data_IF_899644541455
#
_entry.id   IF_899644541455
#
_cell.length_a   1.000
_cell.length_b   1.000
_cell.length_c   1.000
_cell.angle_alpha   90.00
_cell.angle_beta   90.00
_cell.angle_gamma   90.00
#
_symmetry.space_group_name_H-M   'P 1'
#
loop_
_entity.id
_entity.type
_entity.pdbx_description
1 polymer ?
#
# COMPACT_ATOMS: atom_id res chain seq x y z
N UNK A 1 25.88 7.42 11.09
CA UNK A 1 25.88 6.44 9.55
C UNK A 1 25.14 6.78 9.12
N UNK A 2 25.70 7.55 7.41
CA UNK A 2 24.56 8.41 6.72
C UNK A 2 24.06 7.13 5.55
N UNK A 3 22.79 6.93 6.07
CA UNK A 3 21.68 5.68 5.26
C UNK A 3 21.68 5.75 4.15
N UNK A 4 22.39 5.23 2.94
CA UNK A 4 22.61 5.28 1.76
C UNK A 4 21.26 5.28 0.91
N UNK A 5 21.21 5.83 -0.09
CA UNK A 5 19.72 5.95 -0.74
C UNK A 5 18.67 4.40 -1.06
N UNK A 6 19.88 3.40 -1.12
CA UNK A 6 19.00 2.19 -0.70
C UNK A 6 18.48 2.04 -0.05
N UNK A 7 18.88 2.39 1.22
CA UNK A 7 18.50 1.94 2.60
C UNK A 7 17.28 3.15 2.65
N UNK A 8 17.06 3.80 2.38
CA UNK A 8 16.10 5.08 2.05
C UNK A 8 14.76 4.65 1.34
N UNK A 9 14.72 4.05 0.13
CA UNK A 9 14.04 3.80 -0.76
C UNK A 9 13.26 2.63 -0.10
N UNK A 10 14.62 1.30 0.29
CA UNK A 10 13.63 0.46 0.36
C UNK A 10 12.95 0.62 1.85
N UNK A 11 13.22 1.30 2.74
CA UNK A 11 12.57 1.68 3.69
C UNK A 11 11.08 2.58 3.53
N UNK A 12 11.62 3.50 3.26
CA UNK A 12 9.72 4.32 2.74
C UNK A 12 8.98 3.29 2.15
N UNK A 13 9.42 2.41 1.04
CA UNK A 13 8.35 1.33 0.46
C UNK A 13 8.18 0.61 1.24
N UNK A 14 8.89 0.03 2.06
CA UNK A 14 8.23 -1.41 3.36
C UNK A 14 7.53 -0.29 4.54
N UNK A 15 7.91 0.89 4.67
CA UNK A 15 6.62 1.09 5.58
C UNK A 15 5.84 1.66 5.10
N UNK A 16 5.33 2.08 3.77
CA UNK A 16 4.41 2.39 2.63
C UNK A 16 3.60 1.60 2.89
N UNK A 17 4.14 -0.30 2.33
CA UNK A 17 3.38 -1.20 2.25
C UNK A 17 3.07 -1.63 3.82
N UNK A 18 3.66 -1.81 4.73
CA UNK A 18 3.67 -2.07 6.46
C UNK A 18 2.39 -1.02 6.73
N UNK A 19 2.23 0.30 6.50
CA UNK A 19 1.27 0.78 6.82
C UNK A 19 0.15 0.60 6.31
N UNK A 20 -0.07 0.26 4.88
CA UNK A 20 -1.21 -0.65 3.95
C UNK A 20 -1.81 -1.80 4.84
N UNK A 21 -1.06 -2.36 4.99
CA UNK A 21 -1.60 -3.41 5.83
C UNK A 21 -2.20 -3.74 6.88
N UNK A 22 -1.66 -2.30 7.92
CA UNK A 22 -1.81 -2.04 9.46
C UNK A 22 -3.30 -1.31 9.04
N UNK A 23 -3.23 -0.37 8.19
CA UNK A 23 -4.71 0.56 8.18
C UNK A 23 -5.73 -0.78 7.40
N UNK A 24 -5.51 -1.58 6.24
CA UNK A 24 -6.80 -3.07 6.61
C UNK A 24 -6.85 -3.67 7.46
N UNK A 25 -5.94 -3.82 8.43
CA UNK A 25 -6.47 -4.39 9.42
C UNK A 25 -7.01 -4.16 10.24
N UNK A 26 -6.57 -2.65 10.87
CA UNK A 26 -7.57 -1.83 12.21
C UNK A 26 -9.12 -1.59 10.95
N UNK A 27 -8.54 -1.40 9.73
CA UNK A 27 -10.29 -1.04 9.09
C UNK A 27 -11.20 -2.38 9.31
N UNK A 28 -10.36 -3.57 8.76
CA UNK A 28 -11.39 -4.99 9.28
C UNK A 28 -12.05 -4.93 10.53
N UNK A 29 -10.97 -4.29 11.56
CA UNK A 29 -11.44 -4.84 13.09
C UNK A 29 -12.49 -3.89 13.18
N UNK A 30 -12.40 -2.75 12.73
CA UNK A 30 -13.45 -1.88 12.84
C UNK A 30 -15.01 -1.90 12.36
N UNK A 31 -14.74 -2.16 11.07
CA UNK A 31 -16.04 -2.50 10.23
C UNK A 31 -16.76 -4.02 10.98
N UNK A 32 -15.66 -4.75 11.08
CA UNK A 32 -16.55 -6.67 11.94
C UNK A 32 -16.85 -5.84 13.37
N UNK A 33 -16.49 -5.12 13.72
CA UNK A 33 -16.74 -4.78 15.71
C UNK A 33 -18.08 -3.77 15.56
N UNK A 34 -18.13 -2.99 14.80
CA UNK A 34 -18.96 -1.36 14.58
C UNK A 34 -19.80 -2.15 13.72
N UNK A 35 -20.16 -2.64 12.78
CA UNK A 35 -20.97 -2.86 11.60
C UNK A 35 -21.75 -4.18 11.70
N UNK A 36 -21.18 -5.03 11.74
CA UNK A 36 -21.72 -6.42 11.81
C UNK A 36 -22.22 -7.04 13.20
N UNK A 37 -21.91 -6.80 14.22
CA UNK A 37 -22.94 -7.52 15.37
C UNK A 37 -23.60 -6.24 16.01
N UNK A 38 -23.66 -4.79 15.39
CA UNK A 38 -24.93 -4.19 15.68
C UNK A 38 -25.91 -4.18 14.71
N UNK A 39 -25.44 -4.96 13.22
CA UNK A 39 -26.42 -5.10 12.28
C UNK A 39 -27.03 -6.02 13.01
N UNK A 40 -26.41 -7.12 13.39
CA UNK A 40 -27.04 -8.34 14.16
C UNK A 40 -28.35 -8.31 15.14
N UNK A 41 -27.79 -7.26 15.85
CA UNK A 41 -28.54 -7.23 16.98
C UNK A 41 -29.87 -5.81 16.55
N UNK A 42 -29.66 -4.92 15.49
CA UNK A 42 -30.37 -4.53 15.01
C UNK A 42 -31.62 -5.12 14.56
N UNK A 43 -31.36 -6.20 13.43
CA UNK A 43 -31.90 -7.52 12.72
C UNK A 43 -32.98 -7.75 13.98
N UNK A 44 -32.18 -8.47 14.81
CA UNK A 44 -32.96 -9.40 16.01
C UNK A 44 -34.09 -8.24 16.63
N UNK A 45 -34.09 -6.58 16.73
CA UNK A 45 -34.91 -6.05 17.49
C UNK A 45 -36.13 -6.05 16.34
N UNK A 46 -35.81 -5.77 15.29
CA UNK A 46 -36.76 -5.82 13.87
C UNK A 46 -37.46 -6.59 14.07
N UNK A 47 -37.11 -7.67 14.08
CA UNK A 47 -38.27 -9.45 14.19
C UNK A 47 -38.90 -9.41 15.39
N UNK A 48 -38.68 -8.68 16.46
CA UNK A 48 -38.72 -8.81 18.00
C UNK A 48 -40.16 -7.66 18.15
N UNK A 49 -39.58 -6.98 17.08
CA UNK A 49 -40.91 -5.54 17.19
C UNK A 49 -41.90 -6.42 15.81
N UNK A 50 -41.91 -7.59 15.02
CA UNK A 50 -42.83 -7.84 14.02
C UNK A 50 -43.52 -9.19 14.65
N UNK A 51 -43.13 -9.86 16.32
CA UNK A 51 -44.05 -10.77 16.80
C UNK A 51 -44.74 -9.91 18.15
N UNK A 52 -44.09 -8.73 18.85
CA UNK A 52 -44.85 -8.26 19.51
C UNK A 52 -46.61 -7.97 19.43
N UNK A 53 -46.43 -7.41 18.35
CA UNK A 53 -48.06 -7.58 18.18
C UNK A 53 -48.94 -8.77 18.29
N UNK A 54 -48.68 -10.02 18.07
CA UNK A 54 -49.37 -10.97 18.12
C UNK A 54 -49.14 -11.92 20.04
N UNK A 55 -48.23 -11.14 20.57
CA UNK A 55 -48.14 -11.09 22.05
C UNK A 55 -48.95 -10.69 22.61
N UNK A 56 -49.23 -9.09 22.38
CA UNK A 56 -50.16 -8.34 22.67
C UNK A 56 -51.40 -8.80 22.94
N UNK A 57 -51.71 -9.45 21.07
CA UNK A 57 -53.29 -9.58 21.36
C UNK A 57 -53.74 -10.96 21.77
N UNK A 58 -52.61 -12.09 21.83
CA UNK A 58 -52.80 -13.56 22.97
C UNK A 58 -53.00 -13.25 24.45
N UNK A 59 -52.44 -12.06 24.98
CA UNK A 59 -52.36 -11.39 26.51
C UNK A 59 -53.73 -10.61 26.55
N UNK A 60 -54.15 -10.25 25.58
CA UNK A 60 -55.08 -9.41 25.84
C UNK A 60 -56.45 -10.38 25.89
N UNK A 61 -56.44 -11.77 25.34
CA UNK A 61 -57.58 -12.37 24.86
C UNK A 61 -57.56 -13.42 26.24
N UNK A 62 -56.50 -14.09 26.45
CA UNK A 62 -56.05 -15.16 27.64
C UNK A 62 -55.95 -14.88 28.93
N UNK A 63 -55.43 -13.68 28.87
CA UNK A 63 -55.00 -13.26 30.54
C UNK A 63 -53.55 -13.17 30.50
N UNK A 64 -52.59 -13.06 31.94
CA UNK A 64 -51.29 -13.32 32.17
C UNK A 64 -50.48 -14.65 31.68
N UNK A 65 -49.07 -13.82 31.30
CA UNK A 65 -48.37 -15.04 30.65
C UNK A 65 -48.07 -16.87 31.35
N UNK A 66 -49.23 -16.60 32.33
CA UNK A 66 -49.06 -17.74 32.65
C UNK A 66 -49.30 -19.03 31.95
N UNK A 67 -50.04 -19.31 30.69
CA UNK A 67 -50.50 -20.26 29.40
C UNK A 67 -48.89 -20.39 29.02
N UNK A 68 -47.82 -19.92 29.04
CA UNK A 68 -46.83 -20.13 28.07
C UNK A 68 -45.85 -20.80 28.78
N UNK A 69 -45.60 -20.90 29.91
CA UNK A 69 -45.21 -21.32 31.43
C UNK A 69 -45.54 -22.63 31.34
N UNK A 70 -46.74 -23.72 30.98
CA UNK A 70 -46.95 -24.41 30.83
C UNK A 70 -47.11 -25.33 29.28
N UNK A 71 -46.87 -24.55 28.01
CA UNK A 71 -47.03 -25.18 27.21
C UNK A 71 -45.82 -24.63 26.04
N UNK A 72 -44.74 -24.95 25.82
CA UNK A 72 -43.67 -24.52 24.80
C UNK A 72 -44.14 -24.36 23.63
N UNK A 73 -44.82 -25.10 23.10
CA UNK A 73 -45.68 -25.31 21.94
C UNK A 73 -46.34 -23.93 21.71
N UNK A 74 -47.04 -23.43 22.57
CA UNK A 74 -47.69 -22.09 22.12
C UNK A 74 -46.70 -21.17 22.11
N UNK A 75 -45.88 -20.72 22.63
CA UNK A 75 -44.10 -20.18 22.97
C UNK A 75 -43.45 -19.96 21.68
N UNK A 76 -44.07 -21.39 21.08
CA UNK A 76 -42.78 -21.39 19.45
C UNK A 76 -43.88 -21.06 18.56
N UNK A 77 -45.12 -21.31 18.32
CA UNK A 77 -45.95 -20.80 17.52
C UNK A 77 -45.89 -19.12 17.86
N UNK A 78 -45.78 -18.60 18.54
CA UNK A 78 -45.92 -17.16 18.72
C UNK A 78 -44.35 -16.65 18.13
N UNK A 79 -43.57 -16.98 18.48
CA UNK A 79 -41.96 -16.66 17.76
C UNK A 79 -41.79 -17.32 16.59
N UNK A 80 -42.10 -18.22 15.99
CA UNK A 80 -41.39 -18.73 14.73
C UNK A 80 -42.32 -17.60 13.61
N UNK A 81 -40.97 -17.02 12.85
CA UNK A 81 -41.62 -16.50 11.65
C UNK A 81 -42.04 -17.32 10.56
N UNK A 82 -43.49 -17.63 10.57
CA UNK A 82 -44.52 -18.18 8.87
C UNK A 82 -44.32 -17.13 8.09
N UNK A 83 -43.76 -17.92 6.94
CA UNK A 83 -43.98 -17.62 5.71
C UNK A 83 -45.27 -17.96 5.14
N UNK A 84 -46.00 -16.44 4.78
CA UNK A 84 -47.76 -17.60 4.50
C UNK A 84 -47.13 -18.39 3.05
N UNK A 85 -48.03 -19.47 2.85
CA UNK A 85 -47.82 -19.93 2.10
C UNK A 85 -48.65 -19.69 1.18
N UNK A 86 -48.58 -19.01 -0.06
CA UNK A 86 -49.47 -18.48 -0.59
C UNK A 86 -50.18 -19.87 -2.05
N UNK A 87 -51.35 -20.27 -1.04
CA UNK A 87 -52.07 -21.58 -1.76
C UNK A 87 -51.90 -23.10 -1.02
N UNK A 88 -51.33 -22.88 0.07
CA UNK A 88 -50.98 -24.85 0.80
C UNK A 88 -51.71 -24.79 1.89
N UNK A 89 -52.22 -25.97 2.13
CA UNK A 89 -52.96 -26.76 3.36
C UNK A 89 -52.11 -25.95 5.03
N UNK A 90 -52.43 -25.39 5.65
CA UNK A 90 -52.30 -24.98 7.18
C UNK A 90 -51.35 -25.95 7.85
N UNK A 91 -50.91 -27.16 7.55
CA UNK A 91 -49.96 -28.21 7.73
C UNK A 91 -48.69 -28.09 7.11
N UNK A 92 -48.27 -26.79 6.17
CA UNK A 92 -47.50 -26.93 5.36
C UNK A 92 -46.65 -25.21 5.74
N UNK A 93 -46.23 -25.16 6.97
CA UNK A 93 -45.73 -24.09 7.42
C UNK A 93 -43.98 -23.90 7.13
N UNK A 94 -43.28 -23.31 6.53
CA UNK A 94 -41.99 -23.07 6.26
C UNK A 94 -41.63 -22.60 6.95
N UNK A 95 -40.83 -23.28 8.02
CA UNK A 95 -39.65 -22.59 9.00
C UNK A 95 -38.57 -21.13 7.85
N UNK A 96 -38.00 -20.08 8.37
CA UNK A 96 -37.56 -19.10 7.41
C UNK A 96 -35.99 -19.73 8.53
N UNK A 97 -35.20 -19.95 7.82
CA UNK A 97 -33.70 -20.12 8.08
C UNK A 97 -33.55 -19.54 9.05
N UNK A 98 -33.03 -19.57 10.57
CA UNK A 98 -32.34 -18.83 11.37
C UNK A 98 -31.25 -19.12 11.72
N UNK A 99 -30.19 -18.66 10.14
CA UNK A 99 -29.13 -18.30 9.92
C UNK A 99 -28.06 -17.67 11.42
N UNK A 100 -28.91 -17.10 12.29
CA UNK A 100 -28.36 -16.50 13.20
C UNK A 100 -28.59 -16.84 14.48
N UNK A 101 -29.43 -17.91 14.66
CA UNK A 101 -30.03 -17.89 15.62
C UNK A 101 -30.93 -17.29 16.70
N UNK A 102 -31.37 -16.52 15.62
CA UNK A 102 -32.17 -15.12 16.65
C UNK A 102 -32.98 -15.53 17.31
N UNK A 103 -34.08 -16.98 17.26
CA UNK A 103 -34.83 -17.60 17.56
C UNK A 103 -34.86 -18.07 18.99
N UNK A 104 -33.78 -18.95 18.71
CA UNK A 104 -33.20 -19.55 19.91
C UNK A 104 -32.60 -18.55 21.00
N UNK A 105 -32.42 -17.37 21.08
CA UNK A 105 -31.75 -16.38 21.68
C UNK A 105 -33.36 -15.39 22.04
N UNK A 106 -34.38 -15.83 21.71
CA UNK A 106 -35.53 -14.93 22.04
C UNK A 106 -35.87 -15.56 23.59
N UNK A 107 -36.89 -14.40 24.60
CA UNK A 107 -37.49 -15.07 25.59
C UNK A 107 -37.91 -13.71 26.34
N UNK A 108 -39.18 -14.23 27.09
CA UNK A 108 -40.10 -13.39 27.58
C UNK A 108 -39.91 -13.13 28.56
N UNK A 109 -39.48 -12.36 29.67
CA UNK A 109 -39.61 -11.40 30.66
C UNK A 109 -41.23 -11.00 31.21
N UNK A 110 -41.25 -11.21 32.17
CA UNK A 110 -42.79 -10.11 32.68
C UNK A 110 -42.47 -8.95 33.26
N UNK A 111 -43.41 -8.39 33.51
CA UNK A 111 -42.92 -6.59 34.37
C UNK A 111 -42.15 -6.66 35.29
N UNK A 112 -41.69 -7.79 36.25
CA UNK A 112 -40.75 -7.59 37.14
C UNK A 112 -39.35 -7.95 36.92
N UNK A 113 -39.03 -8.35 35.54
CA UNK A 113 -37.97 -8.97 34.32
C UNK A 113 -37.50 -10.37 34.93
N UNK A 114 -38.96 -10.85 35.52
CA UNK A 114 -38.49 -12.35 35.57
C UNK A 114 -38.67 -13.24 33.86
N UNK A 115 -37.34 -14.40 34.07
CA UNK A 115 -37.83 -15.18 32.63
C UNK A 115 -39.51 -15.51 32.55
N UNK A 116 -40.34 -15.81 31.66
CA UNK A 116 -41.15 -16.38 31.80
C UNK A 116 -41.08 -17.80 30.90
N UNK A 117 -40.45 -17.57 29.76
CA UNK A 117 -40.23 -18.76 28.73
C UNK A 117 -39.11 -18.29 27.65
N UNK A 118 -39.07 -18.96 27.14
CA UNK A 118 -37.48 -19.11 25.89
C UNK A 118 -36.01 -19.04 26.81
N UNK A 119 -35.24 -18.22 26.12
CA UNK A 119 -34.25 -18.70 26.21
C UNK A 119 -33.19 -18.37 27.87
N UNK A 120 -32.57 -19.28 28.17
CA UNK A 120 -32.36 -19.32 29.51
C UNK A 120 -31.43 -18.27 29.81
N UNK A 121 -30.47 -17.43 29.33
CA UNK A 121 -29.55 -16.29 29.27
C UNK A 121 -30.62 -14.69 29.12
N UNK A 122 -31.16 -14.96 29.31
CA UNK A 122 -32.14 -13.43 28.62
C UNK A 122 -31.96 -13.19 29.97
N UNK A 123 -32.09 -11.70 30.37
CA UNK A 123 -31.52 -11.01 31.20
C UNK A 123 -31.91 -9.90 31.55
N UNK A 124 -31.93 -8.66 32.16
CA UNK A 124 -32.42 -6.47 32.52
C UNK A 124 -31.47 -6.37 31.22
N UNK A 125 -29.93 -7.01 31.24
CA UNK A 125 -29.02 -6.49 30.06
C UNK A 125 -29.86 -6.85 28.70
N UNK A 126 -30.11 -7.90 28.29
CA UNK A 126 -30.38 -8.14 26.99
C UNK A 126 -31.41 -7.11 26.73
N UNK A 127 -30.86 -7.18 24.70
CA UNK A 127 -31.71 -6.17 23.69
C UNK A 127 -33.41 -6.88 24.26
N UNK A 128 -34.47 -5.67 24.34
CA UNK A 128 -35.65 -5.79 24.84
C UNK A 128 -36.97 -4.96 24.24
N UNK A 129 -38.07 -5.13 23.75
CA UNK A 129 -38.53 -4.66 23.11
C UNK A 129 -40.13 -4.58 24.56
N UNK A 130 -40.84 -3.74 24.22
CA UNK A 130 -41.63 -3.96 25.84
C UNK A 130 -42.89 -4.53 24.89
N UNK A 131 -44.15 -4.54 25.24
CA UNK A 131 -45.15 -5.43 25.04
C UNK A 131 -46.05 -4.36 25.56
N UNK A 132 -47.22 -3.91 25.03
CA UNK A 132 -47.87 -2.66 25.74
C UNK A 132 -49.70 -3.31 25.71
N UNK A 133 -50.28 -3.92 26.88
CA UNK A 133 -51.38 -3.88 26.38
C UNK A 133 -52.21 -2.84 27.34
N UNK A 134 -53.15 -1.91 26.81
CA UNK A 134 -54.00 -0.77 27.63
C UNK A 134 -53.14 -0.11 27.68
N UNK A 135 -51.97 0.48 27.08
CA UNK A 135 -50.88 1.28 27.57
C UNK A 135 -49.75 1.24 28.67
N UNK A 136 -50.23 -0.54 28.86
CA UNK A 136 -49.27 0.11 30.47
C UNK A 136 -48.19 -1.34 29.64
N UNK A 137 -46.70 -1.48 29.88
CA UNK A 137 -45.88 -2.55 30.41
C UNK A 137 -46.27 -3.69 31.00
N UNK A 138 -46.95 -4.78 29.87
CA UNK A 138 -47.13 -5.94 30.79
C UNK A 138 -46.31 -7.33 30.68
N UNK A 139 -44.72 -6.94 30.35
CA UNK A 139 -43.92 -7.29 29.70
C UNK A 139 -42.86 -7.14 28.78
N UNK A 140 -41.95 -8.02 28.41
CA UNK A 140 -40.76 -7.91 27.77
C UNK A 140 -40.26 -8.96 26.90
N UNK A 141 -40.06 -8.86 25.20
CA UNK A 141 -39.63 -9.27 24.52
C UNK A 141 -38.37 -9.06 24.49
N UNK A 142 -37.32 -10.01 24.97
CA UNK A 142 -36.17 -10.39 25.25
C UNK A 142 -35.16 -11.10 24.02
N UNK A 143 -34.12 -10.70 23.43
CA UNK A 143 -33.13 -11.20 23.26
C UNK A 143 -31.49 -11.08 23.75
N UNK A 144 -30.80 -11.87 23.65
CA UNK A 144 -29.98 -12.32 24.38
C UNK A 144 -28.64 -11.50 22.97
N UNK A 145 -28.14 -10.29 23.11
CA UNK A 145 -26.97 -9.93 22.46
C UNK A 145 -26.18 -11.04 21.63
N UNK A 146 -25.80 -10.91 20.52
CA UNK A 146 -25.04 -11.83 19.67
C UNK A 146 -23.65 -11.86 19.99
N UNK A 147 -23.05 -11.07 21.19
CA UNK A 147 -22.28 -10.48 21.64
C UNK A 147 -21.84 -11.78 22.70
N UNK A 148 -23.35 -12.46 23.43
CA UNK A 148 -22.87 -12.93 24.65
C UNK A 148 -23.23 -14.26 24.28
N UNK A 149 -24.10 -14.95 22.68
CA UNK A 149 -24.10 -16.11 22.55
C UNK A 149 -22.90 -16.72 21.74
N UNK A 150 -22.08 -16.11 21.47
CA UNK A 150 -20.48 -16.33 21.11
C UNK A 150 -20.02 -17.66 22.24
N UNK A 151 -19.75 -18.39 21.76
CA UNK A 151 -19.49 -19.46 22.89
C UNK A 151 -18.03 -18.87 22.98
N UNK A 152 -17.86 -18.77 24.70
CA UNK A 152 -16.13 -18.43 24.89
C UNK A 152 -15.18 -19.36 24.17
N UNK A 153 -15.53 -20.27 23.60
CA UNK A 153 -14.88 -20.97 23.01
C UNK A 153 -14.81 -21.22 20.92
N UNK A 154 -15.59 -20.43 20.74
CA UNK A 154 -16.13 -20.15 19.44
C UNK A 154 -14.51 -18.56 18.95
N UNK A 155 -14.50 -18.10 20.11
CA UNK A 155 -12.99 -17.07 19.86
C UNK A 155 -11.98 -17.62 19.55
N UNK A 156 -11.85 -19.01 19.17
CA UNK A 156 -11.05 -19.91 18.12
C UNK A 156 -11.29 -19.56 16.82
N UNK A 157 -13.14 -19.44 16.44
CA UNK A 157 -13.04 -19.16 14.72
C UNK A 157 -12.46 -17.92 14.50
N UNK A 158 -13.02 -16.99 15.39
CA UNK A 158 -12.52 -15.67 15.70
C UNK A 158 -11.07 -15.17 15.03
N UNK A 159 -10.39 -15.85 16.06
CA UNK A 159 -9.17 -15.83 16.23
C UNK A 159 -8.48 -16.73 14.69
N UNK A 160 -8.68 -18.07 14.15
CA UNK A 160 -8.81 -18.40 13.24
C UNK A 160 -8.85 -17.35 11.78
N UNK A 161 -10.32 -16.45 12.01
CA UNK A 161 -9.99 -15.70 10.67
C UNK A 161 -8.88 -14.60 10.52
N UNK A 162 -8.93 -14.07 12.43
CA UNK A 162 -7.97 -13.08 12.33
C UNK A 162 -6.47 -13.51 12.05
N UNK A 163 -5.80 -14.65 12.71
CA UNK A 163 -4.77 -15.58 11.96
C UNK A 163 -4.56 -15.49 10.62
N UNK A 164 -5.37 -16.21 9.70
CA UNK A 164 -5.49 -16.33 8.24
C UNK A 164 -5.27 -14.75 7.54
N UNK A 165 -5.96 -13.79 8.05
CA UNK A 165 -5.62 -12.46 7.26
C UNK A 165 -4.37 -12.16 8.08
N UNK A 166 -3.86 -11.76 9.10
CA UNK A 166 -2.47 -11.51 9.59
C UNK A 166 -1.40 -12.55 8.68
N UNK A 167 -1.52 -13.85 8.91
CA UNK A 167 -0.82 -14.37 8.05
C UNK A 167 -0.83 -13.82 6.46
N UNK A 168 -1.93 -13.91 5.84
CA UNK A 168 -1.87 -13.34 4.25
C UNK A 168 -1.49 -11.45 4.53
N UNK A 169 -1.24 -10.91 5.38
CA UNK A 169 -1.11 -9.78 5.43
C UNK A 169 1.02 -9.69 5.57
N UNK A 170 1.54 -10.62 6.52
CA UNK A 170 2.42 -10.95 6.30
C UNK A 170 2.90 -11.45 5.24
N UNK A 171 2.20 -12.27 4.51
CA UNK A 171 3.03 -12.69 3.17
C UNK A 171 3.37 -12.05 2.52
N UNK A 172 1.83 -10.98 2.20
CA UNK A 172 1.89 -10.00 1.27
C UNK A 172 3.15 -8.88 1.42
N UNK A 173 3.25 -8.48 2.83
CA UNK A 173 4.36 -7.62 3.53
C UNK A 173 5.69 -8.29 2.46
N UNK A 174 5.68 -9.44 2.96
CA UNK A 174 7.05 -10.34 2.50
C UNK A 174 7.73 -10.45 1.17
N UNK A 175 6.27 -10.57 0.29
CA UNK A 175 6.50 -10.41 -1.03
C UNK A 175 6.66 -8.94 -1.47
N UNK A 176 6.12 -7.87 -0.77
CA UNK A 176 6.27 -6.54 -1.01
C UNK A 176 8.13 -5.92 -1.05
N UNK A 177 8.73 -7.05 -0.07
CA UNK A 177 10.00 -6.85 0.80
C UNK A 177 10.76 -7.32 -0.56
N UNK A 178 10.38 -8.43 -0.78
CA UNK A 178 11.33 -8.57 -1.82
C UNK A 178 11.18 -8.30 -3.28
N UNK A 179 10.22 -8.13 -3.83
CA UNK A 179 10.20 -7.11 -4.79
C UNK A 179 10.81 -5.98 -4.78
N UNK A 180 10.73 -5.11 -4.09
CA UNK A 180 10.90 -3.68 -3.62
C UNK A 180 12.86 -3.97 -3.40
N UNK A 181 13.05 -5.00 -2.52
CA UNK A 181 14.13 -5.05 -2.55
C UNK A 181 15.43 -5.36 -4.01
N UNK A 182 14.78 -6.40 -4.32
CA UNK A 182 15.58 -6.63 -5.95
C UNK A 182 14.86 -5.09 -6.85
N UNK A 183 13.71 -4.95 -7.27
CA UNK A 183 13.78 -3.39 -7.46
C UNK A 183 14.84 -2.27 -7.53
N UNK A 184 15.17 -2.49 -6.17
CA UNK A 184 16.26 -1.26 -5.50
C UNK A 184 17.42 -1.88 -5.81
N UNK A 185 17.80 -2.98 -5.59
CA UNK A 185 19.11 -3.29 -6.24
C UNK A 185 19.41 -3.41 -7.66
N UNK A 186 18.22 -3.41 -8.37
CA UNK A 186 18.59 -3.52 -10.19
C UNK A 186 18.87 -2.19 -10.54
N UNK A 187 18.11 -1.13 -10.14
CA UNK A 187 18.31 0.36 -10.13
C UNK A 187 19.18 1.03 -9.96
N UNK A 188 19.31 1.24 -8.78
CA UNK A 188 20.40 1.41 -8.06
C UNK A 188 22.13 1.29 -8.09
N UNK A 189 21.80 -0.19 -9.04
CA UNK A 189 23.13 -0.55 -9.31
C UNK A 189 23.45 -0.22 -10.57
N UNK A 190 22.66 0.28 -11.86
CA UNK A 190 23.16 1.12 -12.58
C UNK A 190 23.05 2.41 -12.95
N UNK A 191 22.41 3.04 -12.05
CA UNK A 191 22.21 4.38 -11.52
C UNK A 191 23.99 4.83 -11.32
N UNK A 192 24.30 3.79 -10.27
CA UNK A 192 26.08 4.04 -9.55
C UNK A 192 27.00 3.81 -10.37
N UNK A 193 26.79 2.94 -11.58
CA UNK A 193 27.38 2.74 -12.75
C UNK A 193 27.98 3.92 -13.79
N UNK A 194 26.67 4.16 -13.90
CA UNK A 194 26.65 6.07 -14.67
C UNK A 194 27.52 6.95 -13.84
N UNK A 195 26.73 6.77 -12.36
CA UNK A 195 27.63 8.07 -11.34
C UNK A 195 29.07 7.69 -11.70
N UNK A 196 29.70 6.32 -11.40
CA UNK A 196 30.81 5.86 -11.85
C UNK A 196 31.65 6.54 -12.76
N UNK A 197 30.76 6.07 -13.99
CA UNK A 197 31.94 6.39 -15.58
C UNK A 197 31.40 7.80 -16.01
N UNK A 198 30.69 8.86 -15.31
CA UNK A 198 30.65 10.28 -15.08
C UNK A 198 31.83 10.44 -14.83
N UNK A 199 32.12 10.13 -13.46
CA UNK A 199 33.16 10.47 -12.44
C UNK A 199 34.77 10.33 -13.31
N UNK A 200 34.81 9.25 -13.89
CA UNK A 200 36.13 9.07 -15.08
C UNK A 200 36.03 9.97 -16.02
N UNK A 201 35.07 9.98 -16.68
CA UNK A 201 34.96 10.99 -17.76
C UNK A 201 35.32 12.49 -17.36
N UNK A 202 35.06 13.08 -16.06
CA UNK A 202 35.11 14.29 -15.69
C UNK A 202 36.53 14.22 -14.81
N UNK A 203 37.42 12.83 -14.85
CA UNK A 203 38.92 13.07 -14.70
C UNK A 203 39.48 13.20 -15.93
N UNK A 204 38.98 12.95 -17.03
CA UNK A 204 39.52 12.57 -18.16
C UNK A 204 39.83 11.58 -19.19
N UNK A 205 39.28 10.80 -18.17
CA UNK A 205 39.06 9.41 -19.15
C UNK A 205 37.85 9.31 -20.14
N UNK A 206 38.25 9.82 -21.12
CA UNK A 206 36.91 9.77 -22.35
C UNK A 206 36.82 8.40 -23.20
N UNK A 207 37.40 7.09 -22.72
CA UNK A 207 37.14 5.89 -23.29
C UNK A 207 36.23 5.03 -22.21
N UNK A 208 35.86 5.56 -20.95
CA UNK A 208 34.85 5.23 -20.40
C UNK A 208 33.53 4.85 -20.84
N UNK A 209 32.69 3.91 -21.08
CA UNK A 209 31.49 3.54 -22.17
C UNK A 209 30.84 2.68 -20.62
N UNK A 210 29.56 2.88 -20.79
CA UNK A 210 28.05 2.39 -20.29
C UNK A 210 27.77 1.44 -21.14
N UNK A 211 27.66 0.55 -20.86
CA UNK A 211 26.88 -0.94 -21.32
C UNK A 211 24.84 -0.72 -21.74
N UNK A 212 24.89 -0.55 -22.89
CA UNK A 212 23.52 -0.18 -23.46
C UNK A 212 22.63 -1.79 -23.19
N UNK A 213 22.37 -1.88 -22.38
CA UNK A 213 21.47 -3.04 -22.43
C UNK A 213 19.90 -3.63 -22.30
N UNK A 214 19.66 -2.29 -22.01
CA UNK A 214 18.11 -1.89 -21.82
C UNK A 214 16.94 -0.71 -22.92
N UNK A 215 16.31 -1.09 -23.21
CA UNK A 215 15.18 -0.12 -24.25
C UNK A 215 14.42 0.60 -23.44
N UNK A 216 14.71 0.86 -21.73
CA UNK A 216 14.11 1.89 -21.00
C UNK A 216 14.76 3.14 -21.03
N UNK A 217 14.30 4.61 -20.19
CA UNK A 217 14.90 5.32 -20.26
C UNK A 217 16.39 5.53 -19.25
N UNK A 218 16.95 4.47 -18.60
CA UNK A 218 18.15 4.45 -18.22
C UNK A 218 19.14 3.63 -19.53
N UNK A 219 18.81 3.16 -20.41
CA UNK A 219 19.26 2.50 -21.38
C UNK A 219 19.10 4.39 -22.45
N UNK A 220 18.27 4.58 -22.67
CA UNK A 220 18.18 5.98 -23.23
C UNK A 220 19.58 6.88 -22.84
N UNK A 221 19.16 7.08 -21.69
CA UNK A 221 20.68 8.05 -20.89
C UNK A 221 22.13 7.63 -21.31
N UNK A 222 22.19 6.15 -21.41
CA UNK A 222 23.58 5.39 -21.43
C UNK A 222 23.85 5.57 -22.98
N UNK A 223 22.88 5.46 -23.50
CA UNK A 223 23.34 6.35 -25.17
C UNK A 223 23.72 7.51 -25.45
N UNK A 224 22.82 8.50 -24.54
CA UNK A 224 23.60 9.97 -24.63
C UNK A 224 24.71 10.08 -23.94
N UNK A 225 24.66 9.52 -22.74
CA UNK A 225 26.00 9.55 -22.37
C UNK A 225 27.49 8.99 -23.27
N UNK A 226 26.93 7.89 -23.73
CA UNK A 226 28.14 7.14 -24.51
C UNK A 226 28.24 8.55 -26.06
N UNK A 227 27.68 9.11 -26.40
CA UNK A 227 27.66 9.91 -27.04
C UNK A 227 28.67 11.62 -26.78
N UNK A 228 28.19 11.59 -25.74
CA UNK A 228 28.97 12.88 -24.76
C UNK A 228 29.99 12.32 -25.05
N UNK A 229 30.62 11.40 -24.45
CA UNK A 229 32.08 10.84 -23.93
C UNK A 229 32.46 10.91 -24.98
N UNK A 230 32.10 10.53 -26.24
CA UNK A 230 32.79 10.33 -27.92
C UNK A 230 32.91 11.49 -28.41
N UNK A 231 32.08 12.59 -28.28
CA UNK A 231 32.11 13.73 -28.71
C UNK A 231 33.53 14.76 -27.94
N UNK A 232 33.47 14.40 -26.40
CA UNK A 232 34.92 15.19 -25.55
C UNK A 232 35.98 14.32 -26.22
N UNK A 233 36.55 13.02 -26.50
CA UNK A 233 37.48 12.42 -26.86
C UNK A 233 38.04 12.96 -28.18
N UNK A 234 36.50 12.89 -29.20
CA UNK A 234 37.36 13.35 -30.46
C UNK A 234 38.03 15.44 -30.44
N UNK A 235 37.07 16.30 -29.76
CA UNK A 235 37.37 17.24 -29.12
C UNK A 235 38.89 17.46 -28.60
N UNK A 236 39.11 16.57 -27.45
CA UNK A 236 40.30 16.40 -27.06
C UNK A 236 41.26 16.02 -27.72
N UNK A 237 41.28 15.09 -28.71
CA UNK A 237 42.45 14.57 -29.85
C UNK A 237 42.81 15.55 -30.68
N UNK A 238 41.69 16.57 -31.24
CA UNK A 238 42.04 17.75 -32.28
C UNK A 238 42.83 18.63 -31.79
N UNK A 239 42.37 19.39 -30.54
CA UNK A 239 43.14 20.13 -29.42
C UNK A 239 44.29 19.81 -29.42
N UNK A 240 44.73 18.55 -29.02
CA UNK A 240 45.91 18.05 -29.12
C UNK A 240 46.91 17.93 -30.28
N UNK A 241 46.16 17.49 -31.53
CA UNK A 241 46.55 17.60 -32.64
C UNK A 241 47.64 19.02 -33.32
N UNK A 242 46.38 20.21 -32.99
CA UNK A 242 46.18 21.54 -33.30
C UNK A 242 47.41 21.78 -32.32
N UNK A 243 47.52 21.54 -30.59
CA UNK A 243 48.98 21.85 -30.63
C UNK A 243 50.66 21.75 -30.45
N UNK A 244 50.41 20.39 -31.47
CA UNK A 244 51.30 19.58 -31.74
C UNK A 244 52.19 20.28 -33.04
N UNK A 245 50.48 20.25 -34.02
CA UNK A 245 51.07 21.39 -35.40
C UNK A 245 51.36 22.19 -35.39
N UNK A 246 50.89 23.70 -34.67
CA UNK A 246 51.11 24.39 -34.13
C UNK A 246 53.14 24.95 -33.47
N UNK A 247 53.02 23.71 -32.77
CA UNK A 247 54.51 23.49 -31.97
C UNK A 247 55.65 23.23 -32.88
N UNK A 248 55.33 22.59 -34.66
CA UNK A 248 56.19 21.69 -35.47
C UNK A 248 56.32 23.56 -36.59
N UNK A 249 55.37 24.10 -36.74
CA UNK A 249 54.95 25.05 -37.69
C UNK A 249 56.02 26.56 -37.07
N UNK A 250 55.74 26.56 -35.68
CA UNK A 250 57.09 27.93 -34.69
C UNK A 250 58.12 27.05 -34.81
N UNK A 251 58.63 26.24 -34.72
CA UNK A 251 59.84 25.52 -34.26
C UNK A 251 60.50 26.01 -35.65
N UNK A 252 60.27 26.11 -37.06
CA UNK A 252 60.85 26.20 -38.08
C UNK A 252 61.40 27.48 -38.33
N UNK A 253 60.09 28.50 -37.98
CA UNK A 253 60.78 29.89 -38.19
C UNK A 253 61.56 30.59 -37.01
N UNK A 254 61.23 29.94 -35.65
CA UNK A 254 62.40 30.37 -34.70
C UNK A 254 63.83 29.72 -34.81
N UNK A 255 63.56 28.28 -35.61
CA UNK A 255 65.30 27.67 -35.98
C UNK A 255 66.14 28.65 -37.07
N UNK A 256 65.41 28.99 -37.69
CA UNK A 256 65.98 30.15 -38.76
C UNK A 256 66.24 31.49 -38.59
N UNK A 257 65.39 32.24 -37.22
CA UNK A 257 65.79 33.83 -36.69
C UNK A 257 67.02 33.07 -35.37
N UNK A 258 66.95 32.12 -35.23
CA UNK A 258 68.10 31.78 -33.90
C UNK A 258 69.55 31.79 -35.08
N UNK A 259 69.18 30.73 -36.17
CA UNK A 259 70.68 30.87 -36.98
C UNK A 259 70.89 32.11 -37.56
N UNK A 260 70.18 33.41 -37.95
CA UNK A 260 70.37 34.50 -38.72
C UNK A 260 71.18 34.99 -37.45
N UNK A 261 70.21 34.91 -35.93
CA UNK A 261 71.39 35.87 -34.37
C UNK A 261 72.96 35.19 -34.62
N UNK A 262 72.79 34.02 -34.81
CA UNK A 262 74.21 33.19 -34.58
C UNK A 262 74.93 34.04 -35.87
N UNK A 263 74.55 33.63 -36.63
CA UNK A 263 75.78 34.32 -37.55
C UNK A 263 76.06 35.61 -38.11
N UNK A 264 75.31 36.53 -36.95
CA UNK A 264 75.63 37.99 -36.80
C UNK A 264 76.82 37.91 -35.59
N UNK A 265 76.38 36.73 -35.22
CA UNK A 265 77.50 36.93 -33.49
C UNK A 265 78.65 36.76 -33.64
N UNK A 266 78.55 35.22 -34.55
CA UNK A 266 80.01 34.92 -35.40
C UNK A 266 80.41 36.27 -36.33
N UNK A 267 80.42 37.05 -36.75
CA UNK A 267 81.23 38.21 -37.40
C UNK A 267 80.36 37.47 -38.90
N UNK A 268 80.36 36.37 -39.72
CA UNK A 268 80.19 35.96 -40.21
C UNK A 268 79.07 36.54 -41.13
N UNK A 269 78.09 37.27 -40.63
CA UNK A 269 77.20 38.82 -41.55
C UNK A 269 76.87 39.99 -40.48
N UNK A 270 77.44 40.85 -41.22
CA UNK A 270 77.53 42.09 -40.62
C UNK A 270 76.41 42.53 -40.32
N UNK A 271 76.07 43.37 -39.18
CA UNK A 271 74.67 44.02 -39.13
C UNK A 271 74.60 45.25 -39.77
N UNK A 272 73.73 45.17 -40.80
CA UNK A 272 73.61 46.17 -42.05
C UNK A 272 72.28 46.02 -42.16
N UNK A 273 71.86 47.19 -42.70
CA UNK A 273 70.37 47.78 -42.71
C UNK A 273 69.37 46.83 -43.76
N UNK A 274 70.17 45.69 -44.23
CA UNK A 274 69.52 44.43 -45.44
C UNK A 274 69.50 43.26 -44.64
N UNK A 275 70.36 42.81 -43.21
CA UNK A 275 70.22 41.88 -42.80
C UNK A 275 68.99 41.81 -41.53
N UNK A 276 68.89 43.21 -41.19
CA UNK A 276 67.76 43.60 -40.38
C UNK A 276 66.19 43.50 -40.93
N UNK A 277 66.45 43.51 -42.46
CA UNK A 277 65.28 43.64 -42.84
C UNK A 277 64.99 42.33 -43.77
N UNK A 278 65.88 41.31 -43.85
CA UNK A 278 65.35 39.66 -43.98
C UNK A 278 64.89 39.28 -42.75
N UNK A 279 65.33 39.54 -41.58
CA UNK A 279 64.56 38.71 -40.19
C UNK A 279 63.00 39.92 -40.09
N UNK A 280 62.79 40.60 -40.36
CA UNK A 280 61.76 41.72 -40.49
C UNK A 280 60.78 40.89 -41.35
N UNK A 281 61.08 40.26 -42.83
CA UNK A 281 60.54 39.45 -43.77
C UNK A 281 59.97 37.89 -43.46
N UNK A 282 60.55 37.22 -42.29
CA UNK A 282 59.99 36.35 -41.40
C UNK A 282 58.96 36.73 -40.55
N UNK A 283 58.42 37.51 -40.46
CA UNK A 283 57.37 38.45 -39.82
C UNK A 283 56.01 38.26 -41.00
N UNK A 284 55.98 37.99 -41.79
CA UNK A 284 55.08 37.93 -42.69
C UNK A 284 54.50 37.00 -43.23
N UNK A 285 55.30 35.81 -42.77
CA UNK A 285 55.15 34.12 -43.37
C UNK A 285 54.14 33.55 -42.64
N UNK A 286 54.18 34.02 -40.82
CA UNK A 286 53.33 33.21 -39.97
C UNK A 286 52.29 33.91 -39.26
#
# INVERSE_FOLDING_TARGET
MKVGVRAKLFLFVLLACAAVVVVQAIAMRLVMERGFLGYLNQQSRTRMEEIVPRMEQADATRGTWGFLRSDLREWMNLVLPFLPETGGDAASRVVAPDQAGALARVGLLDAQMHRVVGNLDVNADSIRVPIMVGGRVVGWVAAVPFEAVLPKNDKCFLEHQFTALTLVGLGSLLVAALLTFVLARTLLRRVREMARATQQVAAGDYASRIAVGANDELGALARDFNRMAQTLKHTERARRGFMADISHELRTPLAVLRVQLEAIQDGIRSPTAQSTNTMHLCRSIA
#
